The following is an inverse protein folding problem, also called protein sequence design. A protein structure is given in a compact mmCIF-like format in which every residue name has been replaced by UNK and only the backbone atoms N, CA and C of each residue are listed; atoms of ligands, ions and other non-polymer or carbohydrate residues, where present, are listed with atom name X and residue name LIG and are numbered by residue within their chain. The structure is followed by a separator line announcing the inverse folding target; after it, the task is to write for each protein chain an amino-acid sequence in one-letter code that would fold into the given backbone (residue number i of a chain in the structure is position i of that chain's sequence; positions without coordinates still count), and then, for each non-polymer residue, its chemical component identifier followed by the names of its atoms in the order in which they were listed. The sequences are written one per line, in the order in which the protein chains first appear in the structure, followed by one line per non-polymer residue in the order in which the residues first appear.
data_IF_561961018752
#
_entry.id   IF_561961018752
#
_cell.length_a   1.000
_cell.length_b   1.000
_cell.length_c   1.000
_cell.angle_alpha   90.00
_cell.angle_beta   90.00
_cell.angle_gamma   90.00
#
_symmetry.space_group_name_H-M   'P 1'
#
loop_
_entity.id
_entity.type
_entity.pdbx_description
1 polymer ?
#
# COMPACT_ATOMS: atom_id res chain seq x y z
N UNK A 1 -31.13 4.87 16.90
CA UNK A 1 -30.02 4.57 18.19
C UNK A 1 -28.88 4.66 17.62
N UNK A 2 -27.60 5.57 18.36
CA UNK A 2 -26.47 5.82 17.58
C UNK A 2 -26.12 4.24 17.35
N UNK A 3 -25.42 4.18 16.18
CA UNK A 3 -24.45 2.73 15.86
C UNK A 3 -23.16 3.09 17.03
N UNK A 4 -23.28 1.56 17.09
CA UNK A 4 -22.09 1.35 17.98
C UNK A 4 -21.35 0.23 17.32
N UNK A 5 -19.48 0.36 17.99
CA UNK A 5 -18.71 -0.60 17.78
C UNK A 5 -19.05 -1.64 17.89
N UNK A 6 -19.83 -2.29 18.75
CA UNK A 6 -20.80 -3.82 18.90
C UNK A 6 -21.62 -4.41 17.44
N UNK A 7 -22.30 -3.34 17.40
CA UNK A 7 -23.20 -3.12 15.83
C UNK A 7 -22.80 -3.58 14.75
N UNK A 8 -21.44 -3.31 14.72
CA UNK A 8 -20.31 -2.61 13.34
C UNK A 8 -20.05 -4.41 13.54
N UNK A 9 -19.26 -4.82 14.42
CA UNK A 9 -18.89 -6.06 14.48
C UNK A 9 -20.00 -7.15 14.59
N UNK A 10 -20.57 -7.03 14.74
CA UNK A 10 -21.85 -7.69 14.53
C UNK A 10 -22.16 -8.00 13.26
N UNK A 11 -22.41 -7.38 12.68
CA UNK A 11 -22.61 -7.18 10.74
C UNK A 11 -21.10 -7.68 9.98
N UNK A 12 -19.92 -7.29 10.53
CA UNK A 12 -18.85 -8.21 9.85
C UNK A 12 -18.34 -9.65 9.99
N UNK A 13 -19.31 -9.98 10.98
CA UNK A 13 -19.28 -11.44 11.73
C UNK A 13 -20.02 -11.95 10.94
N UNK A 14 -21.31 -11.54 10.75
CA UNK A 14 -21.79 -11.96 9.70
C UNK A 14 -22.10 -11.86 8.27
N UNK A 15 -21.40 -11.08 8.00
CA UNK A 15 -20.86 -11.07 6.02
C UNK A 15 -19.47 -11.52 5.90
N UNK A 16 -18.88 -11.54 6.72
CA UNK A 16 -17.18 -11.83 6.56
C UNK A 16 -16.57 -12.92 7.50
N UNK A 17 -17.22 -12.87 8.83
CA UNK A 17 -16.84 -14.31 9.87
C UNK A 17 -15.60 -13.86 10.57
N UNK A 18 -15.32 -12.53 10.43
CA UNK A 18 -13.99 -12.06 11.09
C UNK A 18 -14.01 -10.72 11.71
N UNK A 19 -12.91 -10.22 12.35
CA UNK A 19 -13.16 -8.77 13.13
C UNK A 19 -13.11 -8.15 12.22
N UNK A 20 -14.12 -6.56 12.51
CA UNK A 20 -13.77 -5.57 11.88
C UNK A 20 -12.29 -5.15 12.31
N UNK A 21 -11.66 -4.47 10.93
CA UNK A 21 -10.47 -3.82 11.16
C UNK A 21 -10.68 -2.27 11.95
N UNK A 22 -9.76 -1.68 12.39
CA UNK A 22 -9.67 -0.63 12.97
C UNK A 22 -10.64 0.60 12.02
N UNK A 23 -10.11 0.37 10.49
CA UNK A 23 -10.75 1.73 9.83
C UNK A 23 -11.83 1.40 9.32
N UNK A 24 -12.67 0.15 9.34
CA UNK A 24 -14.11 -0.04 8.94
C UNK A 24 -14.58 0.28 10.11
N UNK A 25 -14.34 0.37 11.44
CA UNK A 25 -14.98 0.83 12.18
C UNK A 25 -14.86 1.93 12.54
N UNK A 26 -13.81 3.19 11.98
CA UNK A 26 -13.87 4.26 12.25
C UNK A 26 -14.96 4.69 11.07
N UNK A 27 -14.55 4.22 9.51
CA UNK A 27 -15.50 4.57 8.54
C UNK A 27 -17.04 4.90 9.03
N UNK A 28 -17.61 3.61 9.28
CA UNK A 28 -19.17 3.87 9.81
C UNK A 28 -19.07 4.47 11.01
N UNK A 29 -18.84 4.81 11.64
CA UNK A 29 -18.85 5.54 13.18
C UNK A 29 -18.55 6.71 12.73
N UNK A 30 -17.83 7.81 12.16
CA UNK A 30 -17.60 8.73 11.24
C UNK A 30 -18.62 9.13 10.19
N UNK A 31 -18.40 8.59 9.43
CA UNK A 31 -19.32 9.00 8.08
C UNK A 31 -21.27 8.79 8.20
N UNK A 32 -21.25 8.02 8.89
CA UNK A 32 -22.89 7.63 9.49
C UNK A 32 -23.55 8.85 9.52
N UNK A 33 -24.75 9.31 8.64
CA UNK A 33 -25.42 10.57 8.90
C UNK A 33 -26.26 10.66 10.17
N UNK A 34 -26.74 11.56 11.16
CA UNK A 34 -27.70 11.23 12.41
C UNK A 34 -28.85 10.79 12.13
N UNK A 35 -28.95 9.65 12.20
CA UNK A 35 -30.13 8.70 12.51
C UNK A 35 -29.82 7.95 11.45
N UNK A 36 -28.95 7.04 11.07
CA UNK A 36 -28.16 6.14 10.04
C UNK A 36 -28.87 4.92 11.22
N UNK A 37 -29.45 3.48 10.70
CA UNK A 37 -30.06 2.67 11.28
C UNK A 37 -28.94 1.31 11.40
N UNK A 38 -28.59 0.39 11.58
CA UNK A 38 -28.44 -0.80 11.77
C UNK A 38 -28.29 -1.66 9.96
N UNK A 39 -29.83 -1.32 9.53
CA UNK A 39 -30.54 -2.07 8.13
C UNK A 39 -29.36 -1.44 7.71
N UNK A 40 -29.45 0.17 7.67
CA UNK A 40 -29.27 1.32 6.68
C UNK A 40 -27.67 0.67 6.48
N UNK A 41 -26.57 0.67 7.17
CA UNK A 41 -25.46 0.21 7.09
C UNK A 41 -25.41 -1.30 6.32
N UNK A 42 -26.25 -2.58 7.28
CA UNK A 42 -26.04 -3.83 6.41
C UNK A 42 -26.60 -4.10 4.76
N UNK A 43 -27.80 -3.12 4.23
CA UNK A 43 -27.98 -3.05 2.92
C UNK A 43 -26.28 -2.80 2.25
N UNK A 44 -25.95 -0.97 2.58
CA UNK A 44 -24.71 -1.33 2.03
C UNK A 44 -23.69 -2.06 2.05
N UNK A 45 -23.46 -3.19 2.95
CA UNK A 45 -22.47 -3.72 3.36
C UNK A 45 -22.87 -5.01 2.25
N UNK A 46 -24.14 -5.74 2.22
CA UNK A 46 -24.33 -6.68 1.52
C UNK A 46 -24.29 -6.36 -0.27
N UNK A 47 -24.22 -5.38 -0.59
CA UNK A 47 -23.87 -5.06 -1.68
C UNK A 47 -22.27 -4.22 -2.49
N UNK A 48 -21.39 -4.68 -1.21
CA UNK A 48 -19.72 -4.06 -1.29
C UNK A 48 -19.35 -5.26 -1.86
N UNK A 49 -18.01 -4.99 -2.75
CA UNK A 49 -17.52 -5.71 -3.79
C UNK A 49 -16.38 -6.88 -3.15
N UNK A 50 -16.19 -6.62 -1.56
CA UNK A 50 -16.12 -7.89 -0.93
C UNK A 50 -17.11 -8.64 -0.26
N UNK A 51 -18.30 -8.70 -0.32
CA UNK A 51 -18.69 -9.25 0.16
C UNK A 51 -19.11 -10.47 -1.11
N UNK A 52 -19.59 -9.40 -2.37
CA UNK A 52 -19.72 -9.91 -3.84
C UNK A 52 -18.72 -11.14 -4.10
N UNK A 53 -17.42 -10.64 -4.22
CA UNK A 53 -16.25 -11.75 -4.44
C UNK A 53 -16.20 -13.09 -3.50
N UNK A 54 -16.37 -12.47 -1.88
CA UNK A 54 -15.95 -13.60 -1.52
C UNK A 54 -16.94 -14.71 -0.88
N UNK A 55 -18.12 -14.27 -0.95
CA UNK A 55 -19.43 -15.32 -1.25
C UNK A 55 -20.51 -15.43 -2.03
N UNK A 56 -20.40 -14.67 -3.77
CA UNK A 56 -21.27 -14.58 -4.64
C UNK A 56 -20.88 -15.54 -5.70
N UNK A 57 -19.57 -15.98 -5.96
CA UNK A 57 -18.68 -16.41 -7.10
C UNK A 57 -19.65 -17.38 -8.02
N UNK A 58 -20.66 -18.86 -6.75
CA UNK A 58 -21.36 -19.88 -7.25
C UNK A 58 -21.91 -20.04 -5.95
N UNK A 59 -23.61 -19.55 -5.48
CA UNK A 59 -23.67 -19.70 -4.35
C UNK A 59 -25.39 -19.54 -4.25
N UNK A 60 -26.42 -20.20 -4.41
CA UNK A 60 -27.50 -19.56 -4.31
C UNK A 60 -27.90 -19.15 -3.24
N UNK A 61 -29.10 -18.73 -3.16
CA UNK A 61 -29.62 -18.23 -1.77
C UNK A 61 -29.99 -18.84 -0.42
N UNK A 62 -30.11 -20.15 -0.36
CA UNK A 62 -29.63 -21.53 0.56
C UNK A 62 -28.24 -21.50 1.24
N UNK A 63 -27.25 -21.29 -0.04
CA UNK A 63 -26.03 -21.38 0.47
C UNK A 63 -25.59 -20.03 1.21
N UNK A 64 -25.88 -18.87 0.84
CA UNK A 64 -26.15 -17.67 1.16
C UNK A 64 -26.18 -17.23 3.01
N UNK A 65 -27.41 -17.69 3.16
CA UNK A 65 -28.28 -17.84 4.74
C UNK A 65 -27.70 -18.97 5.36
N UNK A 66 -27.23 -20.09 5.01
CA UNK A 66 -26.33 -21.31 5.21
C UNK A 66 -24.83 -20.46 5.74
N UNK A 67 -24.10 -19.85 4.86
CA UNK A 67 -23.19 -18.98 5.19
C UNK A 67 -23.46 -17.80 6.34
N UNK A 68 -24.50 -17.51 6.44
CA UNK A 68 -24.21 -16.13 7.53
C UNK A 68 -24.38 -16.93 9.01
N UNK A 69 -25.65 -17.84 8.86
CA UNK A 69 -25.78 -18.34 10.01
C UNK A 69 -24.41 -19.22 10.35
N UNK A 70 -23.68 -19.69 9.67
CA UNK A 70 -22.76 -20.16 9.84
C UNK A 70 -21.36 -19.67 10.82
N UNK A 71 -21.63 -18.57 10.30
CA UNK A 71 -20.62 -17.09 10.47
C UNK A 71 -20.78 -16.59 11.73
N UNK A 72 -21.81 -16.44 12.20
CA UNK A 72 -22.61 -16.03 13.54
C UNK A 72 -22.57 -16.82 14.63
N UNK A 73 -23.37 -18.36 14.20
CA UNK A 73 -23.52 -19.59 15.44
C UNK A 73 -22.35 -20.67 14.60
N UNK A 74 -22.18 -20.73 14.12
CA UNK A 74 -21.43 -22.16 14.04
C UNK A 74 -21.99 -23.24 14.15
N UNK A 75 -23.12 -23.67 13.25
CA UNK A 75 -24.17 -24.01 12.99
C UNK A 75 -24.62 -23.94 11.71
N UNK A 76 -25.35 -24.89 11.00
CA UNK A 76 -26.45 -24.86 9.69
C UNK A 76 -27.63 -24.32 10.37
N UNK A 77 -28.52 -23.73 8.96
CA UNK A 77 -29.75 -23.15 9.20
C UNK A 77 -30.55 -24.47 9.40
N UNK A 78 -31.36 -24.43 9.93
CA UNK A 78 -32.68 -25.44 10.52
C UNK A 78 -33.95 -25.36 8.61
N UNK A 79 -34.07 -26.63 8.11
CA UNK A 79 -34.62 -26.55 6.53
C UNK A 79 -35.48 -25.92 6.73
N UNK A 80 -36.58 -25.56 7.86
CA UNK A 80 -38.22 -24.74 7.92
C UNK A 80 -37.54 -23.43 7.85
N UNK A 81 -36.29 -22.95 8.46
CA UNK A 81 -36.32 -21.63 8.55
C UNK A 81 -35.46 -20.86 6.86
N UNK A 82 -34.16 -22.15 6.24
CA UNK A 82 -34.09 -22.03 5.03
C UNK A 82 -35.44 -21.34 3.99
N UNK A 83 -36.55 -22.27 3.79
CA UNK A 83 -37.21 -22.40 3.22
C UNK A 83 -38.34 -21.16 3.36
N UNK A 84 -38.38 -20.70 4.39
CA UNK A 84 -38.88 -19.37 4.82
C UNK A 84 -38.59 -17.93 4.26
N UNK A 85 -37.34 -17.83 4.37
CA UNK A 85 -36.55 -17.04 4.44
C UNK A 85 -36.54 -16.77 2.74
N UNK A 86 -36.01 -18.66 1.89
CA UNK A 86 -35.64 -18.74 0.54
C UNK A 86 -37.63 -18.32 0.05
N UNK A 87 -38.15 -18.55 0.16
CA UNK A 87 -39.38 -18.38 -0.25
C UNK A 87 -39.36 -16.45 -0.18
N UNK A 88 -39.45 -15.91 1.00
CA UNK A 88 -39.69 -14.92 1.16
C UNK A 88 -38.57 -13.45 -0.07
N UNK A 89 -37.23 -14.27 -0.22
CA UNK A 89 -36.18 -13.45 -0.93
C UNK A 89 -36.71 -13.67 -2.23
N UNK A 90 -37.00 -14.59 -2.82
CA UNK A 90 -37.23 -14.70 -4.24
C UNK A 90 -38.74 -14.39 -4.64
N UNK A 91 -39.92 -14.44 -3.80
CA UNK A 91 -40.75 -13.26 -3.55
C UNK A 91 -40.50 -11.79 -3.71
N UNK A 92 -39.51 -11.29 -3.39
CA UNK A 92 -39.03 -10.04 -3.71
C UNK A 92 -39.05 -9.18 -2.33
N UNK A 93 -40.26 -9.97 -1.35
CA UNK A 93 -40.57 -9.42 -0.12
C UNK A 93 -39.67 -9.56 0.60
N UNK A 94 -38.72 -9.48 1.05
CA UNK A 94 -37.26 -9.08 1.98
C UNK A 94 -36.08 -9.36 0.94
N UNK A 95 -35.10 -8.66 1.81
CA UNK A 95 -33.60 -9.17 1.43
C UNK A 95 -32.73 -9.44 2.44
N UNK A 96 -31.62 -10.19 1.73
CA UNK A 96 -30.52 -10.61 2.54
C UNK A 96 -30.29 -9.73 4.17
N UNK A 97 -30.23 -8.52 3.56
CA UNK A 97 -29.63 -7.58 4.90
C UNK A 97 -31.03 -8.11 5.92
N UNK A 98 -31.93 -7.91 5.74
CA UNK A 98 -33.84 -8.17 6.72
C UNK A 98 -33.52 -9.71 7.32
N UNK A 99 -32.79 -10.45 6.93
CA UNK A 99 -31.93 -11.90 7.66
C UNK A 99 -31.32 -11.84 8.45
N UNK A 100 -30.12 -10.93 8.20
CA UNK A 100 -28.49 -10.52 9.05
C UNK A 100 -29.29 -9.48 10.05
N UNK A 101 -30.04 -8.50 9.85
CA UNK A 101 -30.81 -7.73 11.04
C UNK A 101 -31.96 -8.49 11.86
N UNK A 102 -32.52 -9.39 11.42
CA UNK A 102 -33.52 -10.58 12.28
C UNK A 102 -32.58 -11.54 13.55
N UNK A 103 -31.25 -11.65 12.92
CA UNK A 103 -30.52 -12.63 13.29
C UNK A 103 -30.13 -11.70 14.47
N UNK A 104 -29.08 -10.74 14.09
CA UNK A 104 -28.47 -10.21 14.83
C UNK A 104 -29.19 -8.77 15.83
N UNK A 105 -30.75 -9.08 15.66
CA UNK A 105 -31.40 -8.30 17.10
C UNK A 105 -31.98 -8.94 17.89
N UNK A 106 -31.93 -10.63 17.58
CA UNK A 106 -32.60 -11.19 18.27
C UNK A 106 -31.92 -10.76 20.13
N UNK A 107 -32.59 -10.17 21.16
CA UNK A 107 -32.73 -10.02 21.93
C UNK A 107 -33.08 -10.45 23.42
N UNK A 108 -32.58 -10.79 24.02
CA UNK A 108 -32.84 -11.12 25.54
C UNK A 108 -34.04 -12.10 26.17
N UNK A 109 -35.39 -12.41 25.20
CA UNK A 109 -36.63 -13.42 25.27
C UNK A 109 -36.25 -14.78 24.89
N UNK A 110 -35.10 -15.31 25.51
CA UNK A 110 -34.65 -16.95 25.00
C UNK A 110 -35.23 -17.85 26.38
N UNK A 111 -36.10 -17.44 26.70
CA UNK A 111 -36.47 -18.32 28.25
C UNK A 111 -36.36 -19.79 27.82
N UNK A 112 -36.96 -20.09 26.78
CA UNK A 112 -37.90 -21.57 26.65
C UNK A 112 -36.98 -21.75 25.27
N UNK A 113 -35.85 -21.82 24.68
CA UNK A 113 -35.24 -22.28 23.79
C UNK A 113 -34.10 -22.24 23.58
N UNK A 114 -33.41 -23.65 24.08
CA UNK A 114 -31.87 -24.05 24.58
C UNK A 114 -31.29 -23.35 23.40
N UNK A 115 -31.86 -24.19 22.07
CA UNK A 115 -30.81 -23.66 20.92
C UNK A 115 -30.54 -21.80 20.80
N UNK A 116 -31.46 -21.34 20.52
CA UNK A 116 -31.55 -19.72 20.51
C UNK A 116 -30.73 -19.00 21.78
N UNK A 117 -30.85 -20.11 22.65
CA UNK A 117 -29.53 -19.25 24.34
C UNK A 117 -28.41 -19.52 23.63
N UNK A 118 -27.65 -20.81 23.05
CA UNK A 118 -26.51 -21.19 22.83
C UNK A 118 -26.30 -20.11 21.51
N UNK A 119 -27.22 -19.39 20.38
CA UNK A 119 -26.73 -18.66 19.65
C UNK A 119 -26.76 -17.32 20.07
N UNK A 120 -27.45 -17.13 20.98
CA UNK A 120 -27.02 -15.71 21.72
C UNK A 120 -25.72 -15.78 22.48
N UNK A 121 -25.73 -16.72 23.02
CA UNK A 121 -24.27 -16.50 23.82
C UNK A 121 -22.86 -16.97 22.95
N UNK A 122 -22.87 -17.64 22.00
CA UNK A 122 -22.00 -17.97 20.82
C UNK A 122 -21.75 -16.53 19.75
N UNK A 123 -22.95 -15.71 19.42
CA UNK A 123 -22.70 -14.17 18.94
C UNK A 123 -22.26 -13.23 20.16
N UNK A 124 -22.55 -13.29 21.19
CA UNK A 124 -21.83 -12.50 22.15
C UNK A 124 -20.19 -12.46 22.59
N UNK A 125 -20.00 -14.00 22.87
CA UNK A 125 -18.57 -14.17 22.80
C UNK A 125 -17.96 -13.68 21.80
N UNK A 126 -18.19 -13.62 20.31
CA UNK A 126 -17.81 -13.79 19.32
C UNK A 126 -17.61 -11.93 19.17
N UNK A 127 -18.43 -11.20 19.54
CA UNK A 127 -18.51 -9.97 19.45
C UNK A 127 -17.25 -9.17 20.58
N UNK A 128 -17.53 -9.82 21.85
CA UNK A 128 -16.41 -9.41 22.77
C UNK A 128 -14.89 -9.65 22.53
N UNK A 129 -14.78 -10.72 21.61
CA UNK A 129 -13.15 -11.57 21.43
C UNK A 129 -13.32 -10.49 20.18
N UNK A 130 -14.01 -9.94 19.03
CA UNK A 130 -13.82 -9.02 17.99
C UNK A 130 -13.82 -7.80 18.51
N UNK A 131 -14.30 -7.28 19.59
CA UNK A 131 -13.81 -6.29 20.04
C UNK A 131 -12.90 -5.96 20.62
N UNK A 132 -12.18 -7.00 21.40
CA UNK A 132 -10.87 -7.36 21.94
C UNK A 132 -10.31 -6.91 21.24
N UNK A 133 -10.16 -7.88 20.21
CA UNK A 133 -9.23 -8.16 18.78
C UNK A 133 -8.72 -6.72 18.08
N UNK A 134 -9.77 -5.78 17.75
CA UNK A 134 -9.81 -4.67 17.29
C UNK A 134 -8.89 -3.94 17.94
N UNK A 135 -9.53 -3.60 19.42
CA UNK A 135 -8.84 -2.89 20.78
C UNK A 135 -7.50 -2.87 20.27
N UNK A 136 -6.73 -4.30 20.07
CA UNK A 136 -5.32 -4.68 20.36
C UNK A 136 -4.58 -4.18 18.73
N UNK A 137 -5.32 -4.27 17.69
CA UNK A 137 -4.62 -4.24 16.62
C UNK A 137 -4.74 -2.64 16.68
N UNK A 138 -5.45 -1.63 16.88
CA UNK A 138 -5.27 -0.59 16.91
C UNK A 138 -4.62 0.03 18.12
N UNK A 139 -4.11 -0.71 18.74
CA UNK A 139 -2.85 -0.08 19.72
C UNK A 139 -1.38 -0.15 19.24
N UNK A 140 -1.33 -0.81 17.80
CA UNK A 140 0.02 -0.58 17.26
C UNK A 140 -0.33 -0.34 16.09
N UNK A 141 1.07 0.46 14.71
CA UNK A 141 1.06 0.73 13.79
C UNK A 141 1.21 -0.65 13.29
N UNK A 142 2.38 -1.19 13.62
CA UNK A 142 2.44 -2.44 13.05
C UNK A 142 1.50 -3.81 12.81
N UNK A 143 0.40 -3.68 14.05
CA UNK A 143 -0.55 -4.58 13.93
C UNK A 143 -1.71 -4.09 12.67
N UNK A 144 -1.80 -2.58 12.83
CA UNK A 144 -2.75 -1.92 11.54
C UNK A 144 -1.93 -2.86 10.06
N UNK A 145 -0.78 -2.21 10.01
CA UNK A 145 -0.10 -3.18 8.85
C UNK A 145 0.13 -4.57 8.34
N UNK A 146 0.00 -5.40 9.25
CA UNK A 146 0.17 -6.98 9.13
C UNK A 146 -1.47 -7.15 9.07
N UNK A 147 -2.36 -6.51 9.39
CA UNK A 147 -3.84 -6.55 9.38
C UNK A 147 -4.39 -6.58 7.66
N UNK A 148 -3.51 -5.42 7.51
CA UNK A 148 -3.66 -5.60 5.81
C UNK A 148 -3.37 -6.36 5.17
N UNK A 149 -4.23 -6.70 3.58
CA UNK A 149 -3.48 -8.07 3.43
C UNK A 149 -2.32 -8.29 2.65
N UNK A 150 -2.00 -9.22 1.98
CA UNK A 150 -1.01 -9.56 1.37
C UNK A 150 -1.06 -9.26 -0.42
N UNK A 151 -2.47 -8.84 -0.62
CA UNK A 151 -3.06 -8.83 -2.01
C UNK A 151 -3.26 -6.98 -2.35
N UNK A 152 -3.48 -6.83 -3.44
CA UNK A 152 -3.97 -5.71 -4.16
C UNK A 152 -5.45 -5.65 -4.09
N UNK A 153 -6.23 -6.25 -3.60
CA UNK A 153 -7.58 -6.01 -2.69
C UNK A 153 -7.03 -6.08 -1.54
N UNK A 154 -7.34 -4.92 -0.65
CA UNK A 154 -7.19 -4.99 0.52
C UNK A 154 -8.24 -5.44 1.37
N UNK A 155 -9.57 -6.23 1.03
CA UNK A 155 -10.54 -6.84 1.74
C UNK A 155 -11.06 -8.27 1.26
N UNK A 156 -9.63 -8.64 0.14
CA UNK A 156 -9.95 -10.46 -0.28
C UNK A 156 -9.22 -11.17 0.42
N UNK A 157 -7.92 -10.83 0.73
CA UNK A 157 -7.11 -12.41 0.90
C UNK A 157 -5.75 -11.44 1.59
N UNK A 158 -5.57 -11.83 2.74
CA UNK A 158 -4.07 -11.95 3.69
C UNK A 158 -4.29 -13.08 5.25
N UNK A 159 -2.71 -12.88 5.11
CA UNK A 159 -2.46 -14.28 6.52
C UNK A 159 -3.39 -13.64 7.80
N UNK A 160 -3.28 -12.27 7.93
CA UNK A 160 -3.84 -11.74 9.31
C UNK A 160 -5.52 -12.04 9.13
N UNK A 161 -5.98 -11.63 8.05
CA UNK A 161 -7.38 -11.40 7.31
C UNK A 161 -7.93 -12.70 7.62
N UNK A 162 -7.16 -14.17 7.71
CA UNK A 162 -7.65 -14.99 7.16
C UNK A 162 -7.21 -15.79 9.26
N UNK A 163 -6.25 -15.62 9.55
CA UNK A 163 -6.24 -15.78 11.33
C UNK A 163 -7.23 -15.14 11.75
N UNK A 164 -8.13 -14.02 11.48
CA UNK A 164 -9.17 -13.22 12.17
C UNK A 164 -10.23 -14.01 11.97
N UNK A 165 -10.53 -15.01 10.45
CA UNK A 165 -11.56 -15.99 10.41
C UNK A 165 -11.31 -17.12 11.65
N UNK A 166 -10.36 -17.34 11.38
CA UNK A 166 -9.71 -18.85 12.07
C UNK A 166 -10.42 -18.54 13.64
N UNK A 167 -9.48 -17.46 14.32
CA UNK A 167 -10.27 -16.51 15.41
C UNK A 167 -11.32 -17.12 16.05
N UNK A 168 -12.04 -16.50 15.57
CA UNK A 168 -13.41 -16.11 15.92
C UNK A 168 -13.99 -17.66 15.60
N UNK A 169 -14.01 -18.65 14.90
CA UNK A 169 -14.33 -20.48 14.85
C UNK A 169 -13.96 -20.91 16.02
N UNK A 170 -12.93 -20.39 17.26
CA UNK A 170 -12.47 -20.46 17.89
C UNK A 170 -13.94 -20.96 19.11
N UNK A 171 -14.57 -19.81 19.34
CA UNK A 171 -15.61 -19.18 19.82
C UNK A 171 -16.44 -19.83 19.85
N UNK A 172 -17.41 -20.79 20.88
CA UNK A 172 -18.92 -21.37 20.42
C UNK A 172 -19.51 -21.11 21.95
N UNK A 173 -20.98 -21.56 22.23
CA UNK A 173 -21.06 -21.90 23.42
C UNK A 173 -21.05 -22.38 24.95
N UNK A 174 -19.71 -23.64 24.79
CA UNK A 174 -18.14 -23.88 25.64
C UNK A 174 -17.36 -22.66 25.76
N UNK A 175 -16.77 -22.26 24.56
CA UNK A 175 -15.38 -21.44 24.63
C UNK A 175 -15.81 -20.31 24.65
N UNK A 176 -15.96 -19.32 25.70
CA UNK A 176 -16.17 -18.16 26.22
C UNK A 176 -14.56 -16.81 25.79
N UNK A 177 -15.08 -15.86 25.47
CA UNK A 177 -14.02 -15.02 24.94
C UNK A 177 -13.48 -14.85 26.11
N UNK A 178 -12.08 -14.66 26.69
CA UNK A 178 -10.96 -14.45 27.91
C UNK A 178 -10.44 -13.34 27.01
N UNK A 179 -10.05 -12.13 28.01
CA UNK A 179 -8.90 -10.98 27.64
C UNK A 179 -7.49 -12.46 27.22
N UNK A 180 -7.40 -13.31 29.00
CA UNK A 180 -5.88 -13.85 28.73
C UNK A 180 -5.72 -14.95 27.41
N UNK A 181 -7.14 -15.53 27.07
CA UNK A 181 -7.14 -16.46 25.47
C UNK A 181 -7.13 -15.84 24.07
N UNK A 182 -7.41 -14.22 24.11
CA UNK A 182 -7.78 -13.68 23.08
C UNK A 182 -6.39 -13.13 22.63
N UNK A 183 -5.00 -12.78 23.89
CA UNK A 183 -4.25 -12.37 24.04
C UNK A 183 -3.23 -13.44 24.12
N UNK A 184 -3.27 -14.76 23.84
CA UNK A 184 -2.60 -16.26 23.58
C UNK A 184 -2.61 -15.74 22.14
N UNK A 185 -3.88 -16.38 21.89
CA UNK A 185 -4.46 -16.54 20.43
C UNK A 185 -3.54 -15.27 19.46
N UNK A 186 -3.24 -14.15 19.90
CA UNK A 186 -2.58 -13.01 19.23
C UNK A 186 -1.23 -12.87 19.18
N UNK A 187 -1.07 -13.31 20.21
CA UNK A 187 0.12 -13.64 19.77
C UNK A 187 0.94 -14.85 19.25
N UNK A 188 0.13 -15.94 19.35
CA UNK A 188 0.48 -17.03 18.42
C UNK A 188 0.49 -16.51 16.61
N UNK A 189 -0.85 -15.48 16.85
CA UNK A 189 -0.56 -14.87 15.06
C UNK A 189 0.13 -13.87 14.85
N UNK A 190 1.02 -13.25 15.83
CA UNK A 190 2.22 -12.55 15.55
C UNK A 190 3.20 -13.16 15.31
N UNK A 191 3.62 -14.63 16.06
CA UNK A 191 4.66 -15.18 15.87
C UNK A 191 4.94 -15.60 14.33
N UNK A 192 3.80 -15.99 13.61
CA UNK A 192 3.61 -16.55 12.52
C UNK A 192 3.70 -15.54 11.41
N UNK A 193 3.26 -14.05 11.81
CA UNK A 193 3.28 -12.84 11.15
C UNK A 193 4.56 -12.03 10.79
N UNK A 194 5.38 -12.41 11.89
CA UNK A 194 6.24 -11.65 12.20
C UNK A 194 7.99 -11.95 11.46
N UNK A 195 7.52 -13.26 11.38
CA UNK A 195 8.77 -14.03 10.11
C UNK A 195 8.97 -13.21 8.76
N UNK A 196 7.45 -12.52 8.22
CA UNK A 196 7.76 -12.12 6.99
C UNK A 196 8.24 -10.59 7.22
N UNK A 197 7.91 -10.00 8.40
CA UNK A 197 8.33 -8.68 9.03
C UNK A 197 9.69 -8.76 8.92
N UNK A 198 10.32 -10.36 9.56
CA UNK A 198 11.90 -9.98 9.33
C UNK A 198 12.71 -10.72 8.04
N UNK A 199 11.88 -10.52 6.77
CA UNK A 199 12.74 -10.89 5.74
C UNK A 199 12.81 -9.88 5.10
N UNK A 200 14.41 -9.37 5.12
CA UNK A 200 15.37 -8.31 4.52
C UNK A 200 14.66 -8.69 2.83
N UNK A 201 14.30 -7.57 2.30
CA UNK A 201 14.04 -7.59 0.61
C UNK A 201 15.23 -6.91 -0.10
N UNK A 202 16.14 -6.29 0.88
CA UNK A 202 17.20 -5.37 0.03
C UNK A 202 18.29 -5.77 1.28
N UNK A 203 19.02 -6.09 0.78
CA UNK A 203 20.53 -6.14 1.70
C UNK A 203 21.67 -5.12 1.20
N UNK A 204 21.81 -4.41 1.53
CA UNK A 204 23.70 -3.85 1.68
C UNK A 204 24.66 -4.30 2.28
N UNK A 205 26.06 -4.73 2.13
CA UNK A 205 26.93 -4.60 3.34
C UNK A 205 28.29 -4.26 2.15
N UNK A 206 28.96 -3.14 3.01
CA UNK A 206 29.72 -2.27 2.72
C UNK A 206 29.45 -2.42 0.76
N UNK A 207 28.77 -1.43 0.17
CA UNK A 207 28.33 -1.78 -1.37
C UNK A 207 28.81 -0.16 -1.57
N UNK A 208 29.88 0.08 -2.60
CA UNK A 208 30.34 1.22 -2.60
C UNK A 208 29.93 1.30 -4.52
N UNK A 209 29.85 2.47 -4.59
CA UNK A 209 29.49 2.88 -6.56
C UNK A 209 30.24 4.19 -6.78
N UNK A 210 31.26 3.50 -7.91
CA UNK A 210 31.76 5.11 -8.77
C UNK A 210 31.11 4.79 -10.24
N UNK A 211 31.16 5.93 -10.43
CA UNK A 211 30.81 6.49 -11.93
C UNK A 211 31.89 7.23 -12.71
N UNK A 212 32.58 6.50 -13.76
CA UNK A 212 33.10 7.35 -14.28
C UNK A 212 33.12 8.15 -15.53
N UNK A 213 33.60 9.41 -15.31
CA UNK A 213 33.65 10.39 -16.60
C UNK A 213 34.71 10.16 -17.41
N UNK A 214 33.86 9.67 -18.27
CA UNK A 214 34.41 9.54 -19.73
C UNK A 214 34.83 11.21 -20.73
N UNK A 215 34.23 11.97 -19.97
CA UNK A 215 35.03 13.30 -21.23
C UNK A 215 36.04 13.83 -20.32
N UNK A 216 37.08 13.79 -20.38
CA UNK A 216 38.27 14.25 -19.92
C UNK A 216 39.53 14.35 -21.27
N UNK A 217 38.99 14.49 -22.52
CA UNK A 217 39.86 14.89 -23.59
C UNK A 217 40.31 16.29 -23.37
N UNK A 218 39.27 17.43 -23.14
CA UNK A 218 39.26 19.05 -22.83
C UNK A 218 39.91 19.71 -21.40
N UNK A 219 41.03 18.59 -20.91
CA UNK A 219 41.94 19.08 -19.97
C UNK A 219 41.70 20.23 -19.22
N UNK A 220 41.45 21.64 -19.91
CA UNK A 220 41.59 22.75 -19.75
C UNK A 220 40.22 23.31 -18.84
N UNK A 221 39.15 22.66 -19.81
CA UNK A 221 37.37 23.82 -19.62
C UNK A 221 37.32 22.59 -18.00
N UNK A 222 37.52 21.93 -17.75
CA UNK A 222 37.11 20.61 -16.39
C UNK A 222 37.90 21.41 -15.53
N UNK A 223 39.27 21.23 -15.82
CA UNK A 223 40.13 21.89 -14.51
C UNK A 223 39.57 23.48 -13.90
N UNK A 224 39.44 24.48 -14.68
CA UNK A 224 38.71 25.56 -14.62
C UNK A 224 37.51 25.27 -14.43
N UNK A 225 36.10 24.26 -14.27
CA UNK A 225 34.70 24.02 -14.02
C UNK A 225 34.78 23.36 -12.67
N UNK A 226 35.67 22.25 -12.53
CA UNK A 226 36.13 21.85 -11.54
C UNK A 226 36.87 22.43 -10.01
N UNK A 227 37.47 23.22 -10.48
CA UNK A 227 38.07 24.26 -9.10
C UNK A 227 36.81 25.14 -8.25
N UNK A 228 36.02 25.93 -9.87
CA UNK A 228 34.83 26.71 -9.14
C UNK A 228 33.62 26.07 -9.12
N UNK A 229 33.46 24.94 -9.36
CA UNK A 229 31.78 24.47 -8.84
C UNK A 229 32.39 23.46 -7.40
N UNK A 230 32.99 23.10 -7.20
CA UNK A 230 33.51 22.18 -5.57
C UNK A 230 33.63 23.13 -4.31
N UNK A 231 33.72 24.39 -4.46
CA UNK A 231 33.77 24.85 -3.06
C UNK A 231 32.67 25.64 -2.45
N UNK A 232 31.03 24.88 -3.16
CA UNK A 232 29.68 25.39 -2.45
C UNK A 232 28.52 24.72 -2.66
N UNK A 233 28.66 23.49 -4.10
CA UNK A 233 27.25 22.94 -4.56
C UNK A 233 27.07 21.16 -4.17
N UNK A 234 28.16 20.52 -4.77
CA UNK A 234 28.50 19.35 -5.40
C UNK A 234 28.64 18.78 -4.30
N UNK A 235 27.92 17.00 -3.46
CA UNK A 235 28.45 16.07 -2.30
C UNK A 235 29.38 14.87 -2.91
N UNK A 236 29.92 15.41 -4.11
CA UNK A 236 31.08 13.63 -4.38
C UNK A 236 32.19 13.69 -4.44
N UNK A 237 32.82 13.14 -3.49
CA UNK A 237 34.57 12.69 -3.58
C UNK A 237 34.75 12.01 -4.85
N UNK A 238 36.28 12.85 -5.30
CA UNK A 238 36.91 12.77 -6.81
C UNK A 238 38.09 12.04 -6.76
N UNK A 239 38.06 10.44 -6.55
CA UNK A 239 39.04 9.62 -6.38
C UNK A 239 39.41 9.87 -7.69
N UNK A 240 40.64 10.33 -7.68
CA UNK A 240 41.87 10.11 -9.41
C UNK A 240 43.07 8.73 -8.52
N UNK A 241 42.80 7.69 -9.88
CA UNK A 241 43.54 6.59 -9.67
C UNK A 241 43.19 6.30 -11.09
N UNK A 242 44.33 5.93 -11.96
CA UNK A 242 44.31 5.99 -13.74
C UNK A 242 43.73 6.73 -14.63
N UNK A 243 44.39 7.60 -14.57
CA UNK A 243 44.15 8.15 -16.51
C UNK A 243 42.94 8.65 -16.34
N UNK A 244 41.70 7.38 -15.64
CA UNK A 244 40.20 8.20 -15.58
C UNK A 244 39.66 8.97 -14.43
N UNK A 245 39.06 9.85 -14.50
CA UNK A 245 38.43 10.76 -13.29
C UNK A 245 36.67 10.18 -13.04
N UNK A 246 37.12 9.39 -11.41
CA UNK A 246 35.32 9.05 -11.23
C UNK A 246 34.82 9.35 -10.09
N UNK A 247 33.68 9.46 -10.52
CA UNK A 247 33.14 10.57 -8.95
C UNK A 247 32.34 9.13 -7.91
N UNK A 248 33.77 9.17 -6.58
CA UNK A 248 32.00 8.02 -5.53
C UNK A 248 31.41 8.68 -5.32
N UNK A 249 29.92 7.90 -5.64
CA UNK A 249 28.65 8.38 -5.69
C UNK A 249 28.06 7.93 -4.27
N UNK A 250 28.39 6.19 -4.18
CA UNK A 250 28.03 5.61 -3.24
C UNK A 250 29.45 5.43 -2.19
N UNK A 251 29.66 5.13 -0.94
CA UNK A 251 30.80 4.78 -0.11
C UNK A 251 30.09 4.36 1.21
N UNK A 252 30.75 2.81 0.98
CA UNK A 252 30.41 1.41 2.11
C UNK A 252 28.99 1.81 3.09
N UNK A 253 28.22 1.70 1.91
CA UNK A 253 26.85 1.63 2.20
C UNK A 253 26.31 0.18 3.02
N UNK A 254 25.61 0.40 3.95
CA UNK A 254 25.31 -1.03 4.63
C UNK A 254 24.18 -0.51 5.59
N UNK A 255 22.98 -1.06 4.44
CA UNK A 255 21.65 -0.74 5.09
C UNK A 255 21.14 -1.98 4.38
N UNK A 256 19.98 -1.97 5.63
CA UNK A 256 18.86 -3.26 5.13
C UNK A 256 17.36 -3.09 5.24
N UNK A 257 16.96 -2.79 4.27
CA UNK A 257 15.38 -2.81 3.76
C UNK A 257 14.37 -4.14 3.97
N UNK A 258 13.57 -4.16 4.83
CA UNK A 258 12.53 -5.35 5.36
C UNK A 258 11.33 -5.02 4.22
N UNK A 259 10.19 -5.99 3.69
CA UNK A 259 9.40 -5.70 3.30
C UNK A 259 8.27 -5.34 3.73
N UNK A 260 7.73 -4.10 3.26
CA UNK A 260 6.69 -3.42 4.16
C UNK A 260 6.91 -2.02 4.22
N UNK A 261 8.29 -1.97 4.72
CA UNK A 261 8.83 -0.61 5.30
C UNK A 261 8.80 0.37 3.90
N UNK A 262 8.65 1.84 5.05
CA UNK A 262 8.26 3.27 3.82
C UNK A 262 9.20 4.03 4.51
N UNK A 263 10.17 4.07 3.88
CA UNK A 263 11.77 4.78 4.20
C UNK A 263 11.88 6.03 2.94
N UNK A 264 12.10 6.88 3.64
CA UNK A 264 12.36 8.36 3.12
C UNK A 264 14.17 8.40 3.03
N UNK A 265 14.63 8.89 1.93
CA UNK A 265 15.84 9.10 1.55
C UNK A 265 15.68 11.06 1.86
N UNK A 266 16.58 10.94 2.78
CA UNK A 266 16.81 12.13 3.11
C UNK A 266 18.65 13.32 3.33
N UNK A 267 18.64 14.55 2.89
CA UNK A 267 19.39 14.65 2.32
C UNK A 267 19.74 15.68 1.36
N UNK A 268 21.11 16.67 1.05
CA UNK A 268 21.34 17.83 0.52
C UNK A 268 21.38 17.53 -1.10
N UNK A 269 21.21 17.90 -2.13
CA UNK A 269 21.86 17.77 -3.38
C UNK A 269 23.02 17.01 -4.05
N UNK A 270 23.13 16.23 -4.29
CA UNK A 270 24.13 14.95 -4.62
C UNK A 270 24.75 14.75 -3.56
N UNK A 271 23.99 14.42 -2.53
CA UNK A 271 24.37 13.68 -0.99
C UNK A 271 24.17 11.94 -1.32
N UNK A 272 23.74 11.41 -2.78
CA UNK A 272 24.04 10.42 -3.42
C UNK A 272 22.04 9.72 -3.31
N UNK A 273 21.24 10.32 -2.85
CA UNK A 273 20.04 9.81 -3.05
C UNK A 273 19.66 9.45 -4.25
N UNK A 274 19.61 9.72 -5.39
CA UNK A 274 19.36 9.64 -6.83
C UNK A 274 20.27 8.40 -7.33
N UNK A 275 21.83 8.20 -6.64
CA UNK A 275 22.70 7.32 -7.30
C UNK A 275 22.11 5.96 -6.89
N UNK A 276 21.59 5.61 -5.24
CA UNK A 276 21.13 4.84 -4.28
C UNK A 276 19.68 4.42 -4.95
N UNK A 277 18.93 5.19 -5.33
CA UNK A 277 17.65 4.76 -6.15
C UNK A 277 18.31 3.92 -7.29
N UNK A 278 18.91 4.29 -7.68
CA UNK A 278 19.53 3.69 -9.58
C UNK A 278 20.26 2.54 -8.89
N UNK A 279 20.57 2.20 -7.94
CA UNK A 279 21.70 1.05 -7.25
C UNK A 279 20.58 0.11 -7.13
N UNK A 280 19.38 0.40 -5.75
CA UNK A 280 18.59 -0.57 -5.52
C UNK A 280 17.68 -1.25 -6.67
N UNK A 281 17.46 -0.40 -7.61
CA UNK A 281 16.46 -0.46 -9.06
C UNK A 281 17.60 -1.60 -9.90
N UNK A 282 18.18 -1.56 -9.72
CA UNK A 282 19.31 -2.46 -10.85
C UNK A 282 19.67 -1.89 -11.81
N UNK A 283 19.62 -0.58 -11.76
CA UNK A 283 20.35 0.43 -13.24
C UNK A 283 21.79 0.65 -12.80
N UNK A 284 22.32 0.37 -11.95
CA UNK A 284 23.53 0.21 -11.69
C UNK A 284 24.44 -0.84 -10.91
N UNK A 285 25.47 -1.12 -11.09
CA UNK A 285 25.63 -2.23 -10.56
C UNK A 285 27.28 -1.80 -9.46
N UNK A 286 27.30 -2.20 -8.39
CA UNK A 286 28.12 -1.94 -7.55
C UNK A 286 29.45 -2.43 -7.84
N UNK A 287 30.42 -1.48 -7.30
CA UNK A 287 31.58 -1.53 -7.96
C UNK A 287 32.24 -2.60 -6.18
N UNK A 288 32.22 -2.41 -5.64
CA UNK A 288 32.51 -3.41 -4.52
C UNK A 288 30.98 -3.96 -3.42
N UNK A 289 31.71 -4.72 -2.58
CA UNK A 289 30.67 -5.34 -1.37
C UNK A 289 29.45 -6.17 -1.77
N UNK A 290 29.08 -6.55 -1.06
CA UNK A 290 27.80 -7.32 -1.41
C UNK A 290 26.21 -6.26 -1.25
N UNK A 291 25.27 -7.28 -1.79
CA UNK A 291 24.17 -6.38 -2.62
C UNK A 291 23.02 -7.74 -3.06
N UNK A 292 21.99 -7.68 -2.32
CA UNK A 292 20.96 -8.36 -2.49
C UNK A 292 19.83 -8.15 -2.56
N UNK A 293 18.95 -8.44 -3.82
CA UNK A 293 17.37 -7.93 -3.83
C UNK A 293 16.61 -9.19 -4.04
N UNK A 294 15.34 -9.61 -3.11
CA UNK A 294 14.67 -10.27 -3.29
C UNK A 294 13.57 -9.75 -4.01
N UNK A 295 13.38 -8.85 -4.03
CA UNK A 295 11.98 -8.53 -4.53
C UNK A 295 11.89 -7.28 -5.66
N UNK A 296 11.16 -6.79 -7.19
CA UNK A 296 11.38 -5.95 -8.25
C UNK A 296 11.30 -4.64 -7.63
N UNK A 297 12.48 -3.40 -8.00
CA UNK A 297 12.21 -2.33 -7.34
C UNK A 297 11.79 -1.32 -8.64
N UNK A 298 10.95 -0.72 -8.29
CA UNK A 298 10.58 -0.33 -9.63
C UNK A 298 10.61 1.23 -9.67
N UNK A 299 11.49 1.73 -10.45
CA UNK A 299 11.99 3.21 -10.49
C UNK A 299 11.32 4.36 -11.41
N UNK A 300 10.73 5.05 -10.50
CA UNK A 300 10.33 6.61 -11.02
C UNK A 300 11.56 7.44 -10.90
N UNK A 301 12.30 7.22 -11.59
CA UNK A 301 13.53 8.58 -11.68
C UNK A 301 13.64 9.00 -12.90
N UNK A 302 13.34 8.43 -13.73
CA UNK A 302 13.29 9.38 -15.39
C UNK A 302 11.93 9.84 -16.11
N UNK A 303 12.05 11.14 -16.19
CA UNK A 303 10.96 11.50 -17.43
C UNK A 303 10.22 11.29 -18.46
N UNK A 304 11.25 10.37 -18.85
CA UNK A 304 11.80 9.85 -20.63
C UNK A 304 10.81 9.07 -21.00
N UNK A 305 10.19 8.84 -22.12
CA UNK A 305 10.44 7.51 -22.65
C UNK A 305 10.83 6.73 -22.74
N UNK A 306 10.54 5.20 -22.34
CA UNK A 306 11.54 3.75 -22.93
C UNK A 306 11.79 3.73 -24.50
N UNK A 307 10.93 4.17 -25.00
CA UNK A 307 10.84 4.24 -26.69
C UNK A 307 11.61 5.10 -27.67
N UNK A 308 11.22 5.10 -28.63
CA UNK A 308 11.76 5.79 -29.59
C UNK A 308 10.31 7.05 -29.95
N UNK A 309 11.04 8.00 -30.05
CA UNK A 309 9.93 9.68 -30.12
C UNK A 309 9.21 9.51 -31.40
N UNK A 310 9.73 8.40 -32.51
CA UNK A 310 8.91 8.19 -33.76
C UNK A 310 7.76 7.54 -33.55
N UNK A 311 7.17 6.80 -32.49
CA UNK A 311 6.49 6.03 -32.03
C UNK A 311 5.57 6.69 -31.65
N UNK A 312 4.12 6.00 -32.16
CA UNK A 312 2.91 6.80 -32.10
C UNK A 312 3.07 6.64 -30.04
N UNK A 313 1.77 7.59 -29.66
CA UNK A 313 1.53 7.50 -28.56
C UNK A 313 1.04 6.19 -28.04
N UNK A 314 0.02 5.41 -28.93
CA UNK A 314 -0.39 4.22 -28.87
C UNK A 314 0.67 3.24 -28.91
N UNK A 315 1.67 3.17 -29.47
CA UNK A 315 2.95 1.98 -29.73
C UNK A 315 3.86 1.93 -28.82
N UNK A 316 3.89 3.82 -28.21
CA UNK A 316 4.65 3.46 -27.08
C UNK A 316 4.09 2.87 -25.83
N UNK A 317 3.20 3.58 -25.49
CA UNK A 317 1.67 2.94 -24.06
C UNK A 317 1.73 0.99 -24.70
N UNK A 318 1.87 0.51 -25.99
CA UNK A 318 2.06 -0.81 -26.40
C UNK A 318 3.10 -1.40 -25.58
N UNK A 319 4.06 -1.12 -26.38
CA UNK A 319 5.26 -1.31 -25.90
C UNK A 319 6.05 -1.36 -24.54
N UNK A 320 5.66 -0.25 -23.69
CA UNK A 320 5.78 -0.02 -22.02
C UNK A 320 5.06 -1.15 -21.79
N UNK A 321 3.57 -1.64 -22.05
CA UNK A 321 2.84 -2.42 -22.06
C UNK A 321 3.84 -3.82 -21.75
N UNK A 322 4.00 -3.69 -23.00
CA UNK A 322 4.42 -5.38 -23.60
C UNK A 322 5.61 -5.60 -22.33
N UNK A 323 6.61 -4.38 -21.88
CA UNK A 323 7.80 -4.86 -21.43
C UNK A 323 7.61 -5.04 -19.57
N UNK A 324 6.22 -4.62 -19.40
CA UNK A 324 6.05 -4.89 -17.71
C UNK A 324 5.25 -6.37 -17.80
N UNK A 325 4.25 -6.47 -18.68
CA UNK A 325 3.36 -7.94 -19.06
C UNK A 325 3.69 -9.16 -19.68
N UNK A 326 5.03 -8.70 -20.40
CA UNK A 326 5.08 -9.79 -21.52
C UNK A 326 4.16 -10.22 -22.06
N UNK A 327 3.05 -9.38 -22.61
CA UNK A 327 2.12 -10.40 -23.31
C UNK A 327 0.90 -8.79 -23.28
N UNK A 328 -0.04 -8.99 -24.19
CA UNK A 328 -0.79 -7.77 -24.48
C UNK A 328 -2.07 -8.74 -23.58
N UNK A 329 -2.95 -9.30 -22.70
CA UNK A 329 -3.87 -9.63 -22.59
C UNK A 329 -4.54 -8.01 -21.63
N UNK A 330 -5.28 -7.71 -22.13
CA UNK A 330 -6.10 -6.57 -21.37
C UNK A 330 -5.27 -4.66 -21.17
N UNK A 331 -4.15 -5.36 -22.92
CA UNK A 331 -3.87 -3.82 -22.90
C UNK A 331 -5.01 -2.77 -23.25
N UNK A 332 -6.10 -3.25 -24.27
CA UNK A 332 -7.31 -1.83 -24.55
C UNK A 332 -7.61 -1.92 -22.93
N UNK A 333 -7.90 -2.22 -22.05
CA UNK A 333 -8.08 -1.38 -20.53
C UNK A 333 -7.19 -0.72 -20.12
N UNK A 334 -5.58 -0.53 -20.19
CA UNK A 334 -4.64 -0.27 -19.83
C UNK A 334 -4.74 1.59 -20.77
N UNK A 335 -4.99 1.17 -21.99
CA UNK A 335 -4.71 1.83 -23.29
C UNK A 335 -6.21 2.94 -22.88
N UNK A 336 -7.32 2.63 -22.47
CA UNK A 336 -8.36 3.46 -21.99
C UNK A 336 -7.96 4.22 -20.69
N UNK A 337 -7.51 3.55 -19.58
CA UNK A 337 -7.58 4.58 -18.58
C UNK A 337 -6.29 5.48 -18.96
N UNK A 338 -5.30 5.34 -19.94
CA UNK A 338 -4.33 5.84 -20.30
C UNK A 338 -4.49 7.53 -20.75
N UNK A 339 -5.26 7.13 -21.94
CA UNK A 339 -6.23 8.08 -22.66
C UNK A 339 -7.30 8.85 -21.78
N UNK A 340 -7.95 8.44 -21.61
CA UNK A 340 -8.80 8.97 -19.92
C UNK A 340 -7.84 9.72 -19.64
N UNK A 341 -6.58 9.32 -18.36
CA UNK A 341 -6.51 9.68 -17.61
C UNK A 341 -5.40 11.20 -17.93
N UNK A 342 -4.89 10.78 -18.91
CA UNK A 342 -3.77 11.86 -20.00
C UNK A 342 -4.39 13.42 -20.94
N UNK A 343 -5.81 12.53 -21.35
CA UNK A 343 -6.31 13.67 -22.02
C UNK A 343 -5.97 14.20 -23.38
N UNK A 344 -5.38 12.72 -23.78
CA UNK A 344 -4.86 12.85 -25.36
C UNK A 344 -5.77 12.84 -25.94
N UNK A 345 -6.75 12.30 -26.34
CA UNK A 345 -8.08 11.54 -27.06
C UNK A 345 -7.01 11.18 -28.34
N UNK A 346 -7.46 11.40 -29.38
CA UNK A 346 -7.08 11.49 -30.97
C UNK A 346 -5.58 11.78 -30.96
N UNK A 347 -5.02 12.38 -29.95
CA UNK A 347 -3.19 12.92 -30.29
C UNK A 347 -2.45 11.28 -30.24
N UNK A 348 -3.05 10.52 -29.18
CA UNK A 348 -2.87 9.10 -28.59
C UNK A 348 -2.17 8.20 -30.22
N UNK A 349 -2.46 8.44 -31.57
CA UNK A 349 -2.00 7.83 -32.55
C UNK A 349 -1.05 9.04 -33.47
N UNK A 350 -0.82 10.12 -32.74
CA UNK A 350 0.17 10.56 -33.44
C UNK A 350 1.28 10.31 -32.95
N UNK A 351 3.17 10.60 -33.64
CA UNK A 351 4.13 10.41 -32.76
C UNK A 351 4.71 11.25 -32.13
N UNK A 352 5.28 10.68 -31.21
CA UNK A 352 5.45 11.28 -29.68
C UNK A 352 6.26 12.69 -29.94
N UNK A 353 7.11 12.42 -31.39
CA UNK A 353 7.93 13.95 -31.55
C UNK A 353 6.86 15.34 -31.71
N UNK A 354 6.10 14.92 -32.28
CA UNK A 354 4.85 16.20 -32.14
C UNK A 354 4.51 16.83 -31.32
N UNK A 355 4.52 15.80 -29.40
CA UNK A 355 3.66 16.39 -28.55
C UNK A 355 4.56 17.80 -28.00
N UNK A 356 3.39 18.15 -27.38
CA UNK A 356 4.28 19.54 -26.27
C UNK A 356 4.72 18.55 -25.27
N UNK A 357 6.00 18.95 -24.35
CA UNK A 357 6.29 18.71 -23.20
C UNK A 357 5.11 18.70 -22.53
N UNK A 358 3.91 19.37 -22.40
CA UNK A 358 2.87 18.78 -21.58
C UNK A 358 2.34 17.37 -21.55
N UNK A 359 2.14 17.28 -23.13
CA UNK A 359 1.21 16.19 -23.57
C UNK A 359 2.28 14.63 -23.10
N UNK A 360 3.74 15.45 -23.29
CA UNK A 360 4.76 14.28 -22.83
C UNK A 360 4.41 13.77 -22.05
N UNK A 361 4.74 14.91 -21.02
CA UNK A 361 4.73 14.70 -19.09
C UNK A 361 3.60 13.79 -18.73
N UNK A 362 2.44 14.52 -19.36
CA UNK A 362 0.84 13.72 -19.48
C UNK A 362 1.09 11.97 -19.55
N UNK A 363 1.52 12.02 -21.03
CA UNK A 363 1.47 10.39 -21.07
C UNK A 363 2.07 9.65 -20.76
N UNK A 364 3.54 10.26 -20.19
CA UNK A 364 4.72 9.25 -19.40
C UNK A 364 3.93 8.90 -17.89
N UNK A 365 3.36 10.04 -16.99
CA UNK A 365 2.93 10.22 -16.09
C UNK A 365 1.89 9.23 -16.19
N UNK A 366 0.82 9.14 -17.01
CA UNK A 366 -0.39 8.15 -17.09
C UNK A 366 0.00 6.66 -17.13
N UNK A 367 1.14 6.23 -17.90
CA UNK A 367 1.74 5.08 -17.92
C UNK A 367 2.63 4.69 -16.66
N UNK A 368 3.11 5.41 -16.30
CA UNK A 368 4.14 5.24 -15.28
C UNK A 368 3.42 4.88 -13.90
N UNK A 369 1.93 5.24 -14.04
CA UNK A 369 1.13 5.62 -12.90
C UNK A 369 -0.17 4.40 -12.77
N UNK A 370 -0.48 3.59 -13.96
CA UNK A 370 -1.25 2.59 -14.42
C UNK A 370 -1.33 1.72 -13.14
N UNK A 371 0.17 1.18 -12.44
CA UNK A 371 -0.23 -0.14 -12.17
C UNK A 371 0.04 -0.43 -10.55
N UNK A 372 -0.43 -1.20 -9.85
CA UNK A 372 0.84 -0.90 -8.44
C UNK A 372 1.91 -1.61 -8.61
N UNK A 373 2.99 -1.32 -8.07
CA UNK A 373 3.91 -2.41 -7.63
C UNK A 373 4.12 -2.35 -6.23
N UNK A 374 5.22 -3.76 -5.95
CA UNK A 374 5.08 -4.25 -4.98
C UNK A 374 6.53 -3.68 -4.03
N UNK A 375 7.35 -3.22 -4.86
CA UNK A 375 8.35 -1.52 -3.96
C UNK A 375 8.23 -0.95 -4.89
N UNK A 376 8.55 0.54 -4.73
CA UNK A 376 8.39 1.47 -5.20
C UNK A 376 9.74 2.46 -5.15
N UNK A 377 10.57 3.40 -5.96
CA UNK A 377 11.71 3.77 -5.79
C UNK A 377 11.09 5.18 -6.14
N UNK A 378 11.16 6.42 -5.89
CA UNK A 378 10.83 7.52 -6.34
C UNK A 378 11.74 8.55 -6.22
N UNK A 379 12.31 9.25 -7.03
CA UNK A 379 13.07 10.57 -6.80
C UNK A 379 12.00 11.39 -7.02
N UNK A 380 12.52 12.66 -6.14
CA UNK A 380 11.05 14.12 -6.16
C UNK A 380 11.92 14.39 -7.12
N UNK A 381 10.99 14.74 -8.34
CA UNK A 381 11.11 15.23 -9.80
C UNK A 381 9.85 14.88 -10.27
N UNK A 382 8.60 14.82 -10.91
CA UNK A 382 7.13 14.51 -10.96
C UNK A 382 6.16 15.74 -11.33
N UNK A 383 6.77 17.00 -11.08
CA UNK A 383 6.06 18.45 -11.70
C UNK A 383 5.57 18.28 -12.83
N UNK A 384 4.59 18.29 -12.91
CA UNK A 384 3.57 18.26 -14.07
C UNK A 384 3.50 19.75 -14.44
N UNK A 385 3.42 20.31 -15.91
CA UNK A 385 3.78 21.71 -15.90
C UNK A 385 2.57 22.13 -16.21
N UNK A 386 1.33 21.99 -15.95
CA UNK A 386 -0.16 22.05 -16.50
C UNK A 386 -0.76 22.18 -14.91
N UNK A 387 -1.60 23.23 -14.55
CA UNK A 387 -2.34 23.39 -13.34
C UNK A 387 -3.56 22.85 -13.33
N UNK A 388 -4.09 22.17 -14.29
CA UNK A 388 -5.87 21.34 -14.61
C UNK A 388 -5.38 20.43 -14.40
N UNK A 389 -3.67 19.67 -14.91
CA UNK A 389 -3.68 18.22 -14.74
C UNK A 389 -3.12 17.95 -13.08
N UNK A 390 -2.42 19.19 -12.83
CA UNK A 390 -1.77 18.53 -11.37
C UNK A 390 -2.52 18.30 -10.01
N UNK A 391 -3.67 18.48 -10.31
CA UNK A 391 -4.83 18.49 -9.38
C UNK A 391 -4.48 17.00 -9.05
N UNK A 392 -5.55 16.74 -10.26
CA UNK A 392 -5.58 14.98 -10.90
C UNK A 392 -4.27 14.18 -10.80
N UNK A 393 -3.16 14.53 -10.97
CA UNK A 393 -1.59 14.19 -11.15
C UNK A 393 -1.36 13.69 -9.45
N UNK A 394 -1.46 14.97 -8.77
CA UNK A 394 -1.59 14.77 -6.96
C UNK A 394 -2.26 13.49 -6.28
N UNK A 395 -3.70 13.37 -7.00
CA UNK A 395 -4.49 12.17 -6.16
C UNK A 395 -4.05 10.60 -7.10
N UNK A 396 -3.88 11.04 -8.42
CA UNK A 396 -2.91 9.74 -8.43
C UNK A 396 -1.69 9.25 -8.06
N UNK A 397 -0.93 9.98 -7.61
CA UNK A 397 0.37 10.25 -7.58
C UNK A 397 0.09 9.06 -5.80
N UNK A 398 -0.53 9.85 -4.63
CA UNK A 398 -1.23 9.70 -3.92
C UNK A 398 -1.51 8.14 -3.97
N UNK A 399 -2.84 8.07 -4.59
CA UNK A 399 -3.15 6.50 -4.46
C UNK A 399 -2.07 5.37 -4.93
N UNK A 400 -1.42 6.02 -5.92
CA UNK A 400 -0.11 5.25 -6.81
C UNK A 400 1.20 4.56 -5.78
N UNK A 401 1.08 5.57 -4.79
CA UNK A 401 2.07 5.28 -3.58
C UNK A 401 1.81 4.59 -2.13
N UNK A 402 0.43 4.88 -2.31
CA UNK A 402 -0.60 4.26 -1.27
C UNK A 402 -0.22 2.57 -1.37
N UNK A 403 -0.55 2.69 -2.81
CA UNK A 403 -0.54 1.20 -3.14
C UNK A 403 0.32 -0.11 -3.31
N UNK A 404 1.49 1.02 -3.43
CA UNK A 404 3.25 0.06 -2.93
C UNK A 404 3.48 -0.48 -1.97
N UNK A 405 3.30 -2.09 -1.14
CA UNK A 405 3.85 -2.35 -0.12
C UNK A 405 4.97 -1.66 0.31
N UNK A 406 6.18 -1.85 -0.31
CA UNK A 406 7.76 -0.79 -0.08
C UNK A 406 7.76 0.35 -0.59
N UNK A 407 8.17 1.24 -0.09
CA UNK A 407 7.74 2.29 -0.53
C UNK A 407 9.37 3.20 -0.17
N UNK A 408 10.35 3.75 -1.10
CA UNK A 408 11.83 4.34 -0.75
C UNK A 408 11.63 5.88 -1.36
N UNK A 409 11.18 6.77 -0.96
CA UNK A 409 10.89 8.41 -1.33
C UNK A 409 12.21 9.24 -0.88
N UNK A 410 12.85 9.67 -1.94
CA UNK A 410 13.74 10.68 -2.16
C UNK A 410 12.36 12.00 -2.51
N UNK A 411 12.78 12.87 -1.53
CA UNK A 411 11.93 14.09 -1.12
C UNK A 411 12.59 15.16 -0.46
N UNK A 412 12.48 16.65 -0.57
CA UNK A 412 12.47 17.81 0.05
C UNK A 412 11.41 18.23 0.56
N UNK A 413 10.28 17.92 0.20
CA UNK A 413 9.21 18.02 0.73
C UNK A 413 8.85 17.42 2.33
N UNK A 414 8.89 17.79 3.29
CA UNK A 414 8.70 17.05 4.63
C UNK A 414 7.52 16.29 4.63
N UNK A 415 6.57 17.54 4.10
CA UNK A 415 4.93 17.04 4.27
C UNK A 415 4.66 15.73 3.36
N UNK A 416 5.09 15.07 2.16
CA UNK A 416 5.25 14.43 1.62
C UNK A 416 5.89 12.76 2.42
N UNK A 417 7.21 13.22 2.68
CA UNK A 417 7.82 12.10 3.80
C UNK A 417 7.01 12.04 4.82
N UNK A 418 6.35 12.87 5.64
CA UNK A 418 5.78 12.40 6.85
C UNK A 418 4.45 11.32 6.52
N UNK A 419 3.76 12.10 5.54
CA UNK A 419 2.68 11.64 4.96
C UNK A 419 2.55 9.85 4.55
N UNK A 420 3.91 9.48 4.23
CA UNK A 420 3.92 8.49 3.12
C UNK A 420 5.19 7.67 3.72
N UNK A 421 5.98 8.23 4.77
CA UNK A 421 6.99 7.63 5.38
C UNK A 421 7.21 7.13 7.06
N UNK A 422 7.93 6.53 7.36
CA UNK A 422 8.12 6.16 8.73
C UNK A 422 9.52 5.83 9.34
N UNK A 423 10.14 5.29 8.35
CA UNK A 423 11.48 5.51 8.72
C UNK A 423 12.37 6.51 7.99
N UNK A 424 13.10 6.75 8.19
CA UNK A 424 14.43 8.13 7.02
C UNK A 424 16.26 7.77 7.74
N UNK A 425 16.61 7.89 6.27
CA UNK A 425 17.91 7.64 6.22
C UNK A 425 18.61 8.70 5.45
N UNK A 426 19.58 9.58 6.23
CA UNK A 426 20.09 10.58 6.07
C UNK A 426 21.55 9.97 5.37
N UNK A 427 21.60 10.79 4.21
CA UNK A 427 23.19 10.73 3.39
C UNK A 427 23.51 11.99 3.29
N UNK A 428 25.10 11.96 3.71
CA UNK A 428 25.95 12.71 3.50
C UNK A 428 26.82 12.60 2.24
N UNK A 429 27.87 13.05 1.54
CA UNK A 429 28.45 12.90 0.78
C UNK A 429 28.75 11.44 -0.04
N UNK A 430 27.16 10.74 -0.28
CA UNK A 430 27.80 9.34 -0.52
C UNK A 430 27.50 8.53 0.36
N UNK A 431 27.50 8.73 1.75
CA UNK A 431 27.35 7.38 3.07
C UNK A 431 26.26 7.72 3.79
N UNK A 432 25.43 7.44 4.40
CA UNK A 432 24.30 7.15 5.50
C UNK A 432 25.22 7.34 6.71
N UNK A 433 24.51 8.29 7.27
CA UNK A 433 25.06 9.09 8.40
C UNK A 433 24.27 8.67 9.93
N UNK A 434 22.54 8.94 9.43
CA UNK A 434 21.86 8.34 10.16
C UNK A 434 20.92 7.39 9.53
N UNK A 435 20.40 5.96 10.37
CA UNK A 435 19.23 5.85 9.86
C UNK A 435 18.53 4.99 11.41
N UNK A 436 17.10 5.46 11.64
CA UNK A 436 16.20 5.62 12.31
C UNK A 436 14.60 6.14 12.31
N UNK A 437 13.82 6.42 13.39
CA UNK A 437 12.61 6.91 12.95
C UNK A 437 12.75 8.37 12.14
N UNK A 438 11.28 8.21 11.48
CA UNK A 438 11.10 9.87 10.57
C UNK A 438 11.71 11.14 11.25
N UNK A 439 11.05 11.39 12.36
CA UNK A 439 11.15 12.17 12.97
C UNK A 439 12.62 12.77 13.42
N UNK A 440 12.96 11.38 13.86
CA UNK A 440 14.38 11.79 14.38
C UNK A 440 15.62 11.69 13.28
N UNK A 441 14.87 11.33 12.06
CA UNK A 441 15.85 11.40 11.21
C UNK A 441 15.86 13.57 10.38
N UNK A 442 14.80 13.28 10.53
CA UNK A 442 14.42 14.94 10.19
C UNK A 442 15.07 15.78 10.75
N UNK A 443 14.84 15.32 12.20
CA UNK A 443 15.41 16.35 13.37
C UNK A 443 17.26 16.37 13.12
N UNK A 444 17.57 15.22 13.07
CA UNK A 444 19.27 15.09 12.98
C UNK A 444 19.66 15.39 11.74
N UNK A 445 19.03 15.57 10.45
CA UNK A 445 19.39 16.46 9.55
C UNK A 445 19.50 18.05 9.79
N UNK A 446 18.21 18.63 10.22
CA UNK A 446 18.19 19.88 10.58
C UNK A 446 19.43 20.45 11.31
N UNK A 447 19.73 19.40 12.30
CA UNK A 447 20.59 19.57 13.19
C UNK A 447 22.47 19.70 13.01
N UNK A 448 22.48 18.75 11.89
CA UNK A 448 23.76 18.45 11.29
C UNK A 448 24.30 18.85 10.40
N UNK A 449 23.34 19.11 9.29
CA UNK A 449 23.26 19.87 7.97
C UNK A 449 23.02 21.19 7.85
N UNK A 450 23.91 21.93 7.16
CA UNK A 450 23.68 23.87 6.36
C UNK A 450 22.49 24.61 6.62
N UNK A 451 22.18 24.93 7.59
CA UNK A 451 21.54 25.82 7.66
C UNK A 451 21.94 27.59 7.68
N UNK A 452 23.02 27.35 6.51
CA UNK A 452 24.21 28.78 6.56
C UNK A 452 24.01 29.02 4.97
N UNK A 453 23.31 29.22 4.11
CA UNK A 453 23.50 29.59 3.08
C UNK A 453 22.11 30.28 2.49
N UNK A 454 21.28 30.35 3.22
CA UNK A 454 19.88 31.55 2.77
C UNK A 454 19.64 32.81 3.38
N UNK A 455 21.04 33.35 4.16
CA UNK A 455 20.57 34.72 4.42
C UNK A 455 21.96 35.34 4.49
N UNK A 456 22.11 35.83 2.95
CA UNK A 456 22.63 37.16 2.80
C UNK A 456 22.87 37.69 1.21
#
# INVERSE_FOLDING_TARGET
MNVKSSHIQKLYIAYFGRPADPSGINYWLINSPPGTTINDISEIISTQDEYTESILSDRSIESQINYIHMNLFGRKVDFDCINNWHSSIDQGKSIISDFVCELISCDRNIKNNDQLRKDYITLESKVNAAELFTKKVSSSISWINLYQPESLDPWKTGKALNAGFVFLRQFNHEKIASIDHVMDTLKSITLDSIEILKDPVIQLKDVSLKIPIYCAENRKFTKILTEKMFNSVIGGELVYKDKRTNIEALKNINLTIMNGERVALIGHNGSGKSSFLRLISGIYTPNSGQFIKKIEVYPMLQKTFLTSNELSGLDASKAYYLMINNNLKGFDIFLEDIVTFSGLGSFINLPIKTYSEGMCARLIFSMLTSYPHECLAIDEGFGTGDADFFERAQERMQSFMDSATTLILASHSEQLLKQFCFRGIVFNHGSVVYDGQLDAALNYYHTHDYNNNYAS
#
